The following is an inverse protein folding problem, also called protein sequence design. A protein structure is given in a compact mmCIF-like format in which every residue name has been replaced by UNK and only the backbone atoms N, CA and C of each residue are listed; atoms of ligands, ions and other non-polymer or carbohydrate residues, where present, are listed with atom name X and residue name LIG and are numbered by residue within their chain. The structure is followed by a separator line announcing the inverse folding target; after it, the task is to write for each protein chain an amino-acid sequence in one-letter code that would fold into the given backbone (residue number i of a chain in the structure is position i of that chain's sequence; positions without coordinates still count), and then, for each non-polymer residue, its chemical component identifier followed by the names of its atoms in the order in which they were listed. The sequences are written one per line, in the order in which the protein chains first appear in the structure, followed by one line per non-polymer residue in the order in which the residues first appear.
data_IF_479803868014
#
_entry.id   IF_479803868014
#
_cell.length_a   1.000
_cell.length_b   1.000
_cell.length_c   1.000
_cell.angle_alpha   90.00
_cell.angle_beta   90.00
_cell.angle_gamma   90.00
#
_symmetry.space_group_name_H-M   'P 1'
#
loop_
_entity.id
_entity.type
_entity.pdbx_description
1 polymer ?
#
# COMPACT_ATOMS: atom_id res chain seq x y z
N UNK A 1 11.38 -21.00 -70.54
CA UNK A 1 10.03 -20.99 -70.06
C UNK A 1 10.35 -21.10 -68.03
N UNK A 2 10.14 -20.18 -68.15
CA UNK A 2 10.56 -19.82 -66.04
C UNK A 2 9.57 -19.73 -65.38
N UNK A 3 9.06 -20.58 -64.64
CA UNK A 3 7.94 -20.27 -63.77
C UNK A 3 8.80 -20.11 -62.44
N UNK A 4 8.76 -18.23 -61.47
CA UNK A 4 8.54 -18.80 -60.54
C UNK A 4 7.46 -18.87 -59.45
N UNK A 5 7.80 -19.11 -58.18
CA UNK A 5 6.55 -19.83 -57.58
C UNK A 5 6.55 -18.56 -56.61
N UNK A 6 5.60 -18.07 -56.55
CA UNK A 6 5.24 -17.08 -55.45
C UNK A 6 4.67 -17.36 -53.94
N UNK A 7 6.12 -16.95 -53.44
CA UNK A 7 6.00 -17.24 -51.74
C UNK A 7 4.87 -16.41 -51.07
N UNK A 8 3.58 -16.99 -50.42
CA UNK A 8 2.93 -16.48 -49.69
C UNK A 8 3.68 -16.51 -48.20
N UNK A 9 4.14 -15.23 -47.50
CA UNK A 9 4.11 -15.26 -46.09
C UNK A 9 3.18 -14.98 -45.73
N UNK A 10 3.21 -15.50 -44.36
CA UNK A 10 1.90 -15.06 -43.33
C UNK A 10 2.14 -13.92 -42.81
N UNK A 11 0.99 -12.91 -43.48
CA UNK A 11 1.41 -11.30 -42.58
C UNK A 11 0.73 -12.22 -40.78
N UNK A 12 1.59 -12.02 -39.87
CA UNK A 12 2.38 -12.15 -38.72
C UNK A 12 1.35 -11.06 -37.52
N UNK A 13 -0.27 -10.60 -37.89
CA UNK A 13 -1.05 -9.68 -37.04
C UNK A 13 0.03 -9.16 -35.90
N UNK A 14 -0.41 -8.00 -35.66
CA UNK A 14 0.08 -7.43 -34.49
C UNK A 14 -0.11 -7.41 -33.42
N UNK A 15 -1.09 -8.10 -33.01
CA UNK A 15 -2.28 -8.27 -31.57
C UNK A 15 -1.66 -8.63 -30.53
N UNK A 16 -0.83 -9.50 -30.85
CA UNK A 16 0.20 -10.38 -29.39
C UNK A 16 1.01 -9.73 -28.83
N UNK A 17 1.34 -8.37 -29.10
CA UNK A 17 2.64 -7.66 -28.64
C UNK A 17 1.93 -6.91 -27.11
N UNK A 18 1.03 -6.66 -27.41
CA UNK A 18 0.12 -5.64 -26.26
C UNK A 18 -0.17 -5.79 -25.06
N UNK A 19 -0.42 -7.36 -24.71
CA UNK A 19 -1.16 -7.78 -23.80
C UNK A 19 -0.15 -8.06 -22.75
N UNK A 20 1.37 -8.79 -23.24
CA UNK A 20 2.15 -8.93 -22.19
C UNK A 20 2.98 -8.06 -21.72
N UNK A 21 3.21 -6.21 -22.86
CA UNK A 21 3.84 -4.96 -21.81
C UNK A 21 2.94 -4.34 -21.11
N UNK A 22 1.42 -4.34 -21.07
CA UNK A 22 0.62 -3.87 -20.39
C UNK A 22 0.55 -4.65 -19.08
N UNK A 23 0.82 -6.38 -18.83
CA UNK A 23 1.21 -7.11 -17.86
C UNK A 23 2.65 -7.00 -16.97
N UNK A 24 3.55 -6.46 -17.86
CA UNK A 24 4.62 -6.30 -17.31
C UNK A 24 4.86 -4.65 -16.64
N UNK A 25 4.03 -4.07 -17.33
CA UNK A 25 3.87 -2.55 -16.57
C UNK A 25 3.07 -2.83 -15.32
N UNK A 26 2.20 -3.59 -15.24
CA UNK A 26 1.38 -3.47 -14.21
C UNK A 26 2.06 -4.68 -12.89
N UNK A 27 2.80 -5.27 -13.01
CA UNK A 27 3.36 -5.97 -12.23
C UNK A 27 4.86 -5.24 -11.23
N UNK A 28 5.64 -4.03 -12.73
CA UNK A 28 6.53 -3.76 -11.52
C UNK A 28 6.20 -2.08 -10.57
N UNK A 29 4.90 -1.86 -10.22
CA UNK A 29 4.15 -1.36 -10.46
C UNK A 29 3.55 -0.62 -8.38
N UNK A 30 3.95 -1.68 -8.17
CA UNK A 30 3.08 -1.44 -6.47
C UNK A 30 3.94 -0.49 -5.71
N UNK A 31 4.71 -0.07 -5.40
CA UNK A 31 5.78 0.48 -5.41
C UNK A 31 5.32 2.22 -5.28
N UNK A 32 5.23 2.31 -7.03
CA UNK A 32 4.47 3.54 -7.17
C UNK A 32 3.10 3.68 -6.83
N UNK A 33 2.42 3.18 -7.04
CA UNK A 33 1.07 3.03 -6.35
C UNK A 33 0.78 3.25 -4.83
N UNK A 34 1.96 2.53 -4.03
CA UNK A 34 1.63 2.65 -2.58
C UNK A 34 2.08 4.62 -2.54
N UNK A 35 2.74 5.07 -3.14
CA UNK A 35 3.80 6.61 -3.13
C UNK A 35 2.81 7.25 -3.43
N UNK A 36 1.77 7.17 -4.65
CA UNK A 36 0.73 7.84 -5.07
C UNK A 36 -0.43 8.02 -3.97
N UNK A 37 -0.40 6.33 -3.29
CA UNK A 37 -1.39 6.66 -2.61
C UNK A 37 -1.00 7.32 -0.63
N UNK A 38 0.12 7.02 -0.22
CA UNK A 38 0.32 8.08 0.64
C UNK A 38 0.25 9.34 0.20
N UNK A 39 0.69 10.26 -1.05
CA UNK A 39 0.99 11.14 -1.06
C UNK A 39 -0.78 11.66 -0.92
N UNK A 40 -1.99 10.88 -1.63
CA UNK A 40 -3.13 11.58 -1.66
C UNK A 40 -3.70 11.17 -0.16
N UNK A 41 -3.00 10.90 1.20
CA UNK A 41 -3.17 10.27 2.07
C UNK A 41 -2.72 11.69 3.05
N UNK A 42 -1.98 12.42 2.53
CA UNK A 42 -1.16 12.82 3.52
C UNK A 42 -0.01 12.17 4.13
N UNK A 43 0.27 11.13 3.77
CA UNK A 43 1.42 10.00 4.18
C UNK A 43 0.39 9.48 5.92
N UNK A 44 -0.71 9.59 5.84
CA UNK A 44 -1.54 8.86 7.17
C UNK A 44 -2.25 7.78 6.42
N UNK A 45 -1.63 6.66 7.58
CA UNK A 45 -2.26 5.35 7.51
C UNK A 45 -3.83 5.38 7.20
N UNK A 46 -4.24 4.59 6.17
CA UNK A 46 -5.65 4.50 5.77
C UNK A 46 -6.77 4.02 7.18
N UNK A 47 -5.87 3.04 7.66
CA UNK A 47 -6.98 1.96 9.17
C UNK A 47 -6.30 3.13 9.98
N UNK A 48 -5.28 3.26 10.64
CA UNK A 48 -5.77 4.70 11.99
C UNK A 48 -5.34 5.52 11.81
N UNK A 49 -4.75 5.99 10.70
CA UNK A 49 -4.90 7.45 10.34
C UNK A 49 -3.43 8.30 11.22
N UNK A 50 -2.57 7.24 11.48
CA UNK A 50 -1.09 7.92 11.85
C UNK A 50 -0.45 8.43 10.99
N UNK A 51 0.30 8.99 11.37
CA UNK A 51 1.53 9.66 10.10
C UNK A 51 2.13 7.67 10.03
N UNK A 52 2.85 8.02 8.59
CA UNK A 52 3.36 6.81 8.45
C UNK A 52 4.71 7.74 7.51
N UNK A 53 6.13 6.87 7.48
CA UNK A 53 7.20 7.64 6.58
C UNK A 53 7.57 6.38 5.64
N UNK A 54 7.99 6.66 4.45
CA UNK A 54 8.28 5.78 3.23
C UNK A 54 9.63 5.42 3.18
N UNK A 55 11.14 6.56 3.27
CA UNK A 55 11.57 6.94 1.96
C UNK A 55 12.87 6.46 3.59
N UNK A 56 12.70 7.37 4.98
CA UNK A 56 13.50 7.17 6.34
C UNK A 56 12.40 7.55 7.34
N UNK A 57 12.83 6.61 8.81
CA UNK A 57 12.61 7.52 9.74
C UNK A 57 12.42 8.74 10.34
N UNK A 58 13.80 8.96 10.16
CA UNK A 58 14.67 9.62 10.54
C UNK A 58 13.61 10.97 11.40
N UNK A 59 12.65 11.30 10.53
CA UNK A 59 12.08 12.57 10.86
C UNK A 59 10.94 12.52 11.84
N UNK A 60 10.38 11.20 11.61
CA UNK A 60 9.24 10.77 12.37
C UNK A 60 9.69 10.26 13.75
N UNK A 61 10.66 9.55 13.88
CA UNK A 61 11.51 9.55 14.89
C UNK A 61 11.78 10.85 15.76
N UNK A 62 12.67 11.46 15.85
CA UNK A 62 12.62 12.94 16.04
C UNK A 62 11.36 13.14 16.20
N UNK A 63 10.25 13.80 15.49
CA UNK A 63 9.62 14.43 15.95
C UNK A 63 8.38 13.89 16.99
N UNK A 64 8.17 12.81 17.13
CA UNK A 64 7.60 12.00 17.68
C UNK A 64 8.51 11.32 19.60
N UNK A 65 9.89 11.37 19.22
CA UNK A 65 10.44 10.71 20.05
C UNK A 65 10.36 9.26 19.50
N UNK A 66 9.94 8.57 18.89
CA UNK A 66 9.88 6.98 18.70
C UNK A 66 11.32 6.47 18.89
N UNK A 67 11.37 5.53 19.25
CA UNK A 67 12.62 3.92 19.07
C UNK A 67 12.46 3.87 17.73
N UNK A 68 13.61 2.75 17.06
CA UNK A 68 13.37 2.41 16.21
C UNK A 68 12.43 1.10 15.69
N UNK A 69 12.24 0.53 16.80
CA UNK A 69 10.90 -0.90 16.85
C UNK A 69 9.46 -0.30 16.61
N UNK A 70 9.34 0.78 16.97
CA UNK A 70 8.28 2.06 16.98
C UNK A 70 8.19 2.23 15.56
N UNK A 71 8.91 3.00 15.53
CA UNK A 71 9.12 3.83 13.87
C UNK A 71 9.07 2.87 12.74
N UNK A 72 9.14 1.76 12.91
CA UNK A 72 9.13 0.23 12.26
C UNK A 72 7.85 -0.32 11.87
N UNK A 73 6.81 -0.17 12.74
CA UNK A 73 5.48 0.00 12.68
C UNK A 73 4.88 0.81 12.25
N UNK A 74 5.56 2.27 11.90
CA UNK A 74 4.40 2.96 11.34
C UNK A 74 4.85 2.99 9.60
N UNK A 75 6.23 2.47 9.32
CA UNK A 75 6.29 2.19 7.86
C UNK A 75 4.96 2.04 6.80
N UNK A 76 5.80 2.73 5.66
CA UNK A 76 4.37 2.66 4.88
C UNK A 76 4.52 1.50 3.47
N UNK A 77 3.49 0.41 3.32
CA UNK A 77 3.17 -0.69 2.78
C UNK A 77 2.19 0.16 2.12
N UNK A 78 2.09 -0.60 0.60
CA UNK A 78 1.16 -0.63 -0.46
C UNK A 78 0.52 -1.86 0.31
N UNK A 79 -1.09 -1.61 0.41
CA UNK A 79 -2.31 -2.23 1.01
C UNK A 79 -3.41 -2.98 -0.08
N UNK A 80 -3.79 -4.01 -0.70
CA UNK A 80 -5.00 -4.16 -1.30
C UNK A 80 -6.25 -4.41 -1.12
N UNK A 81 -6.98 -3.56 -0.96
CA UNK A 81 -8.40 -3.22 -0.24
C UNK A 81 -8.94 -4.22 -0.55
N UNK A 82 -9.15 -5.02 -2.33
CA UNK A 82 -8.74 -6.34 -2.20
C UNK A 82 -8.34 -7.31 -2.72
N UNK A 83 -7.90 -8.40 -1.53
CA UNK A 83 -6.97 -9.09 -1.38
C UNK A 83 -6.40 -9.77 -3.18
N UNK A 84 -5.05 -9.83 -3.39
CA UNK A 84 -4.43 -10.67 -4.53
C UNK A 84 -5.33 -11.89 -4.54
N UNK A 85 -5.01 -12.65 -3.32
CA UNK A 85 -6.03 -14.44 -3.75
C UNK A 85 -7.24 -14.15 -3.77
N UNK A 86 -8.17 -13.12 -3.91
CA UNK A 86 -9.46 -12.70 -4.60
C UNK A 86 -9.83 -12.03 -5.95
N UNK A 87 -8.59 -11.90 -6.37
CA UNK A 87 -8.50 -11.80 -7.79
C UNK A 87 -8.00 -9.88 -7.75
N UNK A 88 -7.88 -9.15 -6.29
CA UNK A 88 -7.47 -7.55 -6.33
C UNK A 88 -6.52 -7.66 -7.36
N UNK A 89 -6.56 -6.17 -7.98
CA UNK A 89 -5.47 -5.36 -9.10
C UNK A 89 -4.74 -4.79 -8.50
N UNK A 90 -4.15 -3.98 -9.19
CA UNK A 90 -2.56 -3.57 -8.76
C UNK A 90 -2.87 -2.03 -9.15
N UNK A 91 -4.33 -1.76 -9.28
CA UNK A 91 -4.74 -0.21 -9.87
C UNK A 91 -5.12 0.44 -8.83
N UNK A 92 -5.04 1.68 -9.14
CA UNK A 92 -4.59 2.65 -8.23
C UNK A 92 -6.27 2.97 -7.54
N UNK A 93 -7.02 2.33 -7.94
CA UNK A 93 -8.69 2.60 -6.93
C UNK A 93 -8.42 1.00 -5.68
N UNK A 94 -7.63 0.24 -6.07
CA UNK A 94 -7.39 -0.92 -4.90
C UNK A 94 -6.27 -0.95 -4.33
N UNK A 95 -5.43 0.11 -4.35
CA UNK A 95 -4.07 0.23 -2.99
C UNK A 95 -4.60 1.89 -2.50
N UNK A 96 -4.11 0.96 -1.41
CA UNK A 96 -3.97 2.19 -0.17
C UNK A 96 -2.51 2.33 0.86
N UNK A 97 -2.34 3.34 1.18
CA UNK A 97 -1.16 3.17 1.72
C UNK A 97 -1.86 2.95 3.09
N UNK A 98 -1.36 2.05 3.84
CA UNK A 98 -1.29 1.27 5.43
C UNK A 98 -0.15 1.49 6.08
N UNK A 99 0.20 1.72 7.33
CA UNK A 99 1.21 1.09 7.69
C UNK A 99 1.46 -0.49 8.16
N UNK A 100 2.81 -0.93 8.34
CA UNK A 100 3.30 -2.09 8.79
C UNK A 100 2.44 -2.49 9.41
N UNK A 101 2.07 -2.18 10.69
CA UNK A 101 0.98 -2.95 11.41
C UNK A 101 -0.23 -2.56 11.23
N UNK A 102 -0.67 -1.75 11.05
CA UNK A 102 -2.14 -2.26 10.12
C UNK A 102 -2.26 -3.22 9.16
N UNK A 103 -1.87 -3.52 8.17
CA UNK A 103 -1.55 -4.52 7.32
C UNK A 103 -1.38 -5.43 7.42
N UNK A 104 -0.21 -5.80 8.20
CA UNK A 104 0.85 -7.09 8.74
C UNK A 104 -0.81 -7.81 9.48
N UNK A 105 -1.31 -6.91 10.73
CA UNK A 105 -2.17 -7.43 11.53
C UNK A 105 -3.96 -7.79 10.74
N UNK A 106 -4.47 -6.94 9.73
CA UNK A 106 -5.12 -7.23 8.95
C UNK A 106 -5.24 -9.24 8.39
N UNK A 107 -3.99 -9.20 7.81
CA UNK A 107 -3.99 -10.24 6.92
C UNK A 107 -3.37 -11.59 8.10
N UNK A 108 -3.59 -11.50 9.63
CA UNK A 108 -3.07 -12.55 10.40
C UNK A 108 -4.61 -13.45 10.61
N UNK A 109 -5.57 -12.76 9.98
CA UNK A 109 -6.76 -13.59 10.73
C UNK A 109 -7.59 -14.78 9.36
N UNK A 110 -7.72 -15.78 9.80
CA UNK A 110 -7.79 -16.62 8.36
C UNK A 110 -9.76 -16.12 7.68
N UNK A 111 -10.05 -14.98 8.36
CA UNK A 111 -11.10 -14.64 7.32
C UNK A 111 -11.00 -12.98 8.15
N UNK A 112 -10.59 -12.30 6.96
CA UNK A 112 -10.19 -10.82 6.58
C UNK A 112 -11.21 -9.78 6.45
N UNK A 113 -11.56 -8.98 7.12
CA UNK A 113 -12.61 -8.35 7.42
C UNK A 113 -12.60 -6.82 6.01
N UNK A 114 -14.07 -6.73 5.51
CA UNK A 114 -13.73 -6.14 4.36
C UNK A 114 -12.94 -4.79 5.20
N UNK A 115 -12.81 -3.44 4.22
CA UNK A 115 -11.74 -3.02 4.23
C UNK A 115 -12.37 -1.73 5.42
N UNK A 116 -13.58 -1.20 5.11
CA UNK A 116 -14.38 -0.09 6.48
C UNK A 116 -14.61 -1.14 7.22
N UNK A 117 -14.93 -2.18 7.44
CA UNK A 117 -15.14 -2.97 9.33
C UNK A 117 -13.66 -2.95 9.86
N UNK A 118 -12.59 -3.37 9.00
CA UNK A 118 -11.67 -3.00 9.32
C UNK A 118 -11.12 -1.74 10.01
N UNK A 119 -10.96 -0.68 9.30
CA UNK A 119 -10.71 0.39 9.55
C UNK A 119 -11.89 0.96 10.86
N UNK A 120 -12.81 0.49 10.73
CA UNK A 120 -13.73 1.16 12.07
C UNK A 120 -13.25 0.19 13.42
N UNK A 121 -13.02 -0.94 13.46
CA UNK A 121 -12.16 -1.55 14.31
C UNK A 121 -10.68 -0.86 14.78
N UNK A 122 -10.31 -0.54 14.20
CA UNK A 122 -9.06 -0.48 14.09
C UNK A 122 -8.71 1.41 14.77
N UNK A 123 -9.69 1.79 14.45
CA UNK A 123 -10.19 3.30 14.85
C UNK A 123 -10.57 3.47 16.20
N UNK A 124 -11.36 2.87 16.50
CA UNK A 124 -12.27 2.58 18.19
C UNK A 124 -10.79 2.05 19.01
N UNK A 125 -10.20 1.02 18.52
CA UNK A 125 -8.84 0.72 18.99
C UNK A 125 -7.84 1.66 19.58
N UNK A 126 -7.71 2.14 18.42
CA UNK A 126 -6.56 3.39 18.54
C UNK A 126 -7.26 4.39 19.44
N UNK A 127 -8.56 5.01 18.98
CA UNK A 127 -9.34 5.67 19.91
C UNK A 127 -8.69 5.40 21.73
N UNK A 128 -8.90 4.24 22.19
CA UNK A 128 -8.77 3.61 23.91
C UNK A 128 -7.05 2.89 23.56
N UNK A 129 -6.31 3.71 22.67
CA UNK A 129 -4.62 3.30 23.51
C UNK A 129 -4.80 1.93 23.08
N UNK A 130 -5.12 0.89 22.56
CA UNK A 130 -5.32 -0.58 22.44
C UNK A 130 -4.66 -1.14 21.02
N UNK A 131 -4.23 -0.42 20.18
CA UNK A 131 -3.93 -1.13 19.00
C UNK A 131 -2.37 -1.13 18.80
N UNK A 132 -1.80 -0.15 18.86
CA UNK A 132 -0.05 0.03 19.24
C UNK A 132 0.41 -1.11 20.73
N UNK A 133 1.75 -1.54 20.01
CA UNK A 133 2.23 -1.43 21.72
C UNK A 133 2.08 -0.17 22.59
N UNK A 134 2.82 0.11 23.95
CA UNK A 134 2.18 0.89 24.67
C UNK A 134 3.30 2.06 24.37
N UNK A 135 2.57 3.37 24.30
CA UNK A 135 3.41 4.52 24.07
C UNK A 135 3.70 4.86 22.56
N UNK A 136 3.08 4.29 21.60
CA UNK A 136 3.28 4.78 19.82
C UNK A 136 2.06 5.63 19.86
N UNK A 137 1.42 5.35 20.63
CA UNK A 137 -0.26 6.41 20.23
C UNK A 137 -0.50 7.47 20.65
N UNK A 138 0.46 7.66 21.81
CA UNK A 138 0.27 8.66 23.27
C UNK A 138 1.00 9.67 22.63
N UNK A 139 2.79 9.37 22.27
CA UNK A 139 3.57 9.77 21.57
C UNK A 139 3.06 10.51 20.61
N UNK A 140 2.46 10.01 19.14
CA UNK A 140 1.90 10.44 17.77
C UNK A 140 0.90 11.21 18.33
N UNK A 141 -0.10 11.33 19.40
CA UNK A 141 -1.22 12.47 19.27
C UNK A 141 -1.08 13.32 20.38
N UNK A 142 -0.09 12.86 21.57
CA UNK A 142 0.37 13.74 22.58
C UNK A 142 0.75 15.27 21.94
N UNK A 143 1.89 15.06 21.02
CA UNK A 143 2.29 16.29 20.49
C UNK A 143 2.17 16.94 19.42
N UNK A 144 0.68 16.78 19.45
CA UNK A 144 -0.47 18.06 18.47
C UNK A 144 -0.13 19.34 19.27
N UNK A 145 -0.09 19.54 20.48
CA UNK A 145 -0.02 20.57 21.32
C UNK A 145 0.82 22.05 21.60
N UNK A 146 1.61 21.27 20.22
CA UNK A 146 3.07 22.59 20.55
C UNK A 146 3.23 22.83 19.60
N UNK A 147 2.50 23.10 18.80
CA UNK A 147 2.35 23.94 17.44
C UNK A 147 1.50 25.26 17.26
N UNK A 148 2.34 25.94 17.82
CA UNK A 148 1.97 27.57 18.09
C UNK A 148 2.81 28.99 17.11
#
# INVERSE_FOLDING_TARGET
MNRSPSGHYPIHTVTDFNINLIEVTTMGNIAKQRHQAAVRQSFHCFYCGLPMWEASPAALMQQYRLTPAEARLLQCTGEHLQPRGEGGSNQTTNIVAACRHCNGTRHKTPKVLSPELYQKKVRARVGKGGWFPKGITSKVKGNKTNGV
#
